data_IF_145848454609
#
_entry.id   IF_145848454609
#
_cell.length_a   1.000
_cell.length_b   1.000
_cell.length_c   1.000
_cell.angle_alpha   90.00
_cell.angle_beta   90.00
_cell.angle_gamma   90.00
#
_symmetry.space_group_name_H-M   'P 1'
#
loop_
_entity.id
_entity.type
_entity.pdbx_description
1 polymer ?
#
# COMPACT_ATOMS: atom_id res chain seq x y z
N UNK A 1 -9.22 11.10 -12.61
CA UNK A 1 -10.11 9.75 -13.43
C UNK A 1 -8.91 8.53 -13.07
N UNK A 2 -9.21 7.14 -13.22
CA UNK A 2 -8.93 6.14 -12.99
C UNK A 2 -8.34 5.94 -14.12
N UNK A 3 -7.52 5.38 -14.28
CA UNK A 3 -6.90 4.30 -15.73
C UNK A 3 -6.39 3.11 -15.41
N UNK A 4 -7.71 2.37 -16.00
CA UNK A 4 -7.51 0.74 -16.00
C UNK A 4 -7.62 0.01 -17.99
N UNK A 5 -5.82 -0.13 -17.87
CA UNK A 5 -5.34 -0.73 -19.05
C UNK A 5 -5.85 -2.23 -19.43
N UNK A 6 -5.53 -2.59 -20.53
CA UNK A 6 -6.22 -3.86 -21.49
C UNK A 6 -5.89 -4.89 -20.50
N UNK A 7 -7.55 -5.84 -20.64
CA UNK A 7 -7.54 -6.84 -19.61
C UNK A 7 -6.97 -6.58 -18.19
N UNK A 8 -7.48 -5.52 -17.50
CA UNK A 8 -7.51 -5.80 -15.97
C UNK A 8 -8.96 -6.19 -15.77
N UNK A 9 -9.02 -6.40 -14.37
CA UNK A 9 -10.24 -7.24 -14.10
C UNK A 9 -10.55 -6.39 -12.37
N UNK A 10 -11.84 -6.25 -12.53
CA UNK A 10 -11.97 -6.17 -11.33
C UNK A 10 -13.34 -6.58 -10.58
N UNK A 11 -12.86 -7.61 -9.69
CA UNK A 11 -13.98 -8.27 -9.05
C UNK A 11 -15.38 -8.15 -8.45
N UNK A 12 -16.61 -9.10 -8.09
CA UNK A 12 -17.91 -8.59 -7.57
C UNK A 12 -17.05 -7.68 -6.11
N UNK A 13 -17.94 -6.29 -5.96
CA UNK A 13 -18.22 -5.87 -4.57
C UNK A 13 -16.61 -5.53 -4.46
N UNK A 14 -15.80 -4.94 -4.79
CA UNK A 14 -14.68 -3.86 -5.22
C UNK A 14 -15.20 -2.46 -4.62
N UNK A 15 -14.24 -1.87 -3.89
CA UNK A 15 -14.07 -0.69 -3.96
C UNK A 15 -13.26 -0.20 -4.77
N UNK A 16 -13.21 1.06 -5.46
CA UNK A 16 -12.12 2.15 -5.90
C UNK A 16 -12.31 2.98 -5.88
N UNK A 17 -10.88 3.50 -5.64
CA UNK A 17 -11.05 5.21 -4.60
C UNK A 17 -10.67 5.50 -6.49
N UNK A 18 -9.66 6.78 -6.34
CA UNK A 18 -9.73 7.59 -7.45
C UNK A 18 -7.65 7.49 -8.14
N UNK A 19 -7.87 8.06 -9.14
CA UNK A 19 -6.41 8.31 -9.78
C UNK A 19 -5.75 6.90 -9.14
N UNK A 20 -6.03 5.66 -9.44
CA UNK A 20 -5.58 4.30 -9.81
C UNK A 20 -5.15 4.18 -11.20
N UNK A 21 -4.11 3.60 -11.17
CA UNK A 21 -3.65 2.66 -12.47
C UNK A 21 -3.65 1.69 -12.15
N UNK A 22 -4.49 0.60 -12.77
CA UNK A 22 -4.27 -0.66 -12.91
C UNK A 22 -3.79 -1.25 -14.72
N UNK A 23 -2.46 -1.70 -14.18
CA UNK A 23 -1.59 -1.91 -15.62
C UNK A 23 -2.12 -3.25 -16.28
N UNK A 24 -1.83 -3.56 -18.04
CA UNK A 24 -2.53 -4.73 -18.02
C UNK A 24 -2.67 -5.79 -17.63
N UNK A 25 -3.48 -6.49 -17.89
CA UNK A 25 -3.55 -7.97 -16.98
C UNK A 25 -3.46 -7.75 -15.26
N UNK A 26 -3.81 -6.32 -14.94
CA UNK A 26 -3.89 -6.29 -13.59
C UNK A 26 -5.44 -7.37 -12.96
N UNK A 27 -5.31 -7.69 -11.57
CA UNK A 27 -6.73 -8.25 -11.21
C UNK A 27 -7.34 -8.27 -9.59
N UNK A 28 -7.93 -7.65 -9.84
CA UNK A 28 -8.75 -7.58 -8.19
C UNK A 28 -9.62 -8.87 -7.96
N UNK A 29 -9.41 -9.73 -6.86
CA UNK A 29 -10.27 -10.59 -6.24
C UNK A 29 -11.93 -9.65 -5.72
N UNK A 30 -12.77 -10.82 -6.11
CA UNK A 30 -14.10 -10.01 -4.61
C UNK A 30 -13.95 -9.24 -3.45
N UNK A 31 -14.45 -8.38 -3.04
CA UNK A 31 -14.50 -7.02 -1.90
C UNK A 31 -12.70 -7.11 -1.98
N UNK A 32 -12.31 -6.26 -2.87
CA UNK A 32 -10.91 -5.60 -2.55
C UNK A 32 -11.08 -4.32 -2.48
N UNK A 33 -10.22 -3.75 -1.43
CA UNK A 33 -10.78 -2.14 -1.31
C UNK A 33 -9.43 -1.75 -2.25
N UNK A 34 -9.01 -0.60 -2.90
CA UNK A 34 -7.81 -0.14 -3.52
C UNK A 34 -8.36 1.61 -3.04
N UNK A 35 -7.42 2.24 -2.38
CA UNK A 35 -7.23 3.59 -2.10
C UNK A 35 -6.70 4.16 -2.98
N UNK A 36 -6.65 5.69 -3.14
CA UNK A 36 -6.47 6.19 -3.68
C UNK A 36 -4.98 6.73 -4.28
N UNK A 37 -4.41 7.25 -5.50
CA UNK A 37 -3.01 6.61 -5.71
C UNK A 37 -2.55 5.97 -6.00
N UNK A 38 -3.27 4.47 -5.75
CA UNK A 38 -2.46 2.75 -5.79
C UNK A 38 -2.37 2.92 -7.22
N UNK A 39 -0.79 2.13 -7.58
CA UNK A 39 -0.79 1.29 -8.87
C UNK A 39 -0.85 -0.02 -8.53
N UNK A 40 -1.50 -0.54 -9.60
CA UNK A 40 -1.28 -2.59 -9.81
C UNK A 40 -0.70 -2.43 -10.65
N UNK A 41 0.41 -3.26 -10.91
CA UNK A 41 1.37 -3.70 -11.99
C UNK A 41 1.16 -4.49 -12.95
N UNK A 42 1.46 -5.11 -14.36
CA UNK A 42 1.41 -5.42 -15.03
C UNK A 42 1.21 -7.02 -14.42
N UNK A 43 0.25 -7.76 -14.76
CA UNK A 43 -0.15 -9.08 -14.05
C UNK A 43 -0.08 -9.50 -12.85
N UNK A 44 -0.32 -8.25 -11.94
CA UNK A 44 -0.52 -8.46 -10.70
C UNK A 44 -1.70 -8.80 -10.57
N UNK A 45 -2.07 -9.47 -8.94
CA UNK A 45 -2.84 -9.78 -8.91
C UNK A 45 -3.22 -9.44 -7.35
N UNK A 46 -4.38 -9.22 -6.72
CA UNK A 46 -4.94 -8.93 -5.47
C UNK A 46 -5.90 -10.13 -4.91
N UNK A 47 -6.01 -10.63 -3.55
CA UNK A 47 -6.51 -11.75 -3.30
C UNK A 47 -8.06 -11.27 -2.69
N UNK A 48 -9.01 -12.31 -2.82
CA UNK A 48 -10.23 -11.15 -1.43
C UNK A 48 -10.24 -10.30 -0.93
N UNK A 49 -10.51 -9.55 -0.53
CA UNK A 49 -11.14 -8.87 0.91
C UNK A 49 -9.58 -8.20 1.60
N UNK A 50 -9.16 -8.09 0.65
CA UNK A 50 -7.34 -7.42 0.84
C UNK A 50 -7.36 -5.83 0.23
N UNK A 51 -7.06 -5.09 1.64
CA UNK A 51 -6.96 -3.62 1.04
C UNK A 51 -5.89 -3.13 0.35
N UNK A 52 -6.02 -2.33 -0.31
CA UNK A 52 -4.61 -1.56 -1.08
C UNK A 52 -4.30 -0.07 -0.59
N UNK A 53 -3.49 0.35 0.47
CA UNK A 53 -3.51 1.66 0.62
C UNK A 53 -3.04 2.49 -0.24
N UNK A 54 -3.48 4.11 -0.16
CA UNK A 54 -3.24 4.80 -0.75
C UNK A 54 -1.80 5.19 -1.18
N UNK A 55 -1.81 5.55 -2.08
CA UNK A 55 0.14 5.64 -2.93
C UNK A 55 0.77 4.73 -2.91
N UNK A 56 0.23 3.21 -2.95
CA UNK A 56 0.86 1.84 -2.46
C UNK A 56 1.14 2.16 -4.08
N UNK A 57 2.33 0.76 -4.16
CA UNK A 57 3.01 0.41 -5.90
C UNK A 57 3.01 -1.14 -5.64
N UNK A 58 2.03 -1.83 -6.16
CA UNK A 58 2.13 -3.36 -6.18
C UNK A 58 3.08 -3.54 -8.01
N UNK A 59 4.14 -4.08 -7.60
CA UNK A 59 5.03 -4.66 -8.82
C UNK A 59 4.57 -5.68 -9.85
N UNK A 60 5.07 -5.69 -10.91
CA UNK A 60 4.58 -6.56 -11.85
C UNK A 60 4.53 -8.25 -11.79
N UNK A 61 4.04 -8.94 -11.74
CA UNK A 61 3.37 -10.53 -11.52
C UNK A 61 4.03 -10.51 -10.13
N UNK A 62 3.01 -9.90 -9.28
CA UNK A 62 2.99 -10.06 -7.63
C UNK A 62 1.96 -10.66 -7.27
N UNK A 63 1.52 -11.34 -6.48
CA UNK A 63 0.41 -11.82 -5.82
C UNK A 63 0.18 -11.29 -4.27
N UNK A 64 -0.78 -10.82 -4.46
CA UNK A 64 -0.40 -10.01 -3.08
C UNK A 64 -2.14 -10.74 -1.98
N UNK A 65 -1.80 -11.54 -0.97
CA UNK A 65 -2.68 -12.45 -0.16
C UNK A 65 -3.01 -11.41 1.49
N UNK A 66 -2.34 -10.73 1.74
CA UNK A 66 -2.47 -9.62 2.73
C UNK A 66 -2.41 -8.14 2.17
N UNK A 67 -2.88 -7.33 3.33
CA UNK A 67 -3.27 -6.05 3.59
C UNK A 67 -1.85 -5.25 2.79
N UNK A 68 -2.09 -4.24 1.93
CA UNK A 68 -1.10 -3.38 2.04
C UNK A 68 -0.82 -2.40 2.29
N UNK A 69 0.02 -1.86 3.23
CA UNK A 69 0.06 -0.44 4.05
C UNK A 69 -0.14 0.81 2.88
N UNK A 70 -0.81 1.99 3.13
CA UNK A 70 -0.04 3.47 2.26
C UNK A 70 1.18 3.34 1.86
N UNK A 71 1.61 4.02 0.93
CA UNK A 71 3.09 4.64 0.32
C UNK A 71 3.35 3.18 0.67
N UNK A 72 3.72 2.37 0.74
CA UNK A 72 4.59 1.13 0.52
C UNK A 72 4.41 0.05 -1.09
N UNK A 73 5.38 0.13 -1.32
CA UNK A 73 6.41 -0.54 -2.44
C UNK A 73 5.90 -2.36 -2.15
N UNK A 74 5.48 -3.02 -2.93
CA UNK A 74 5.36 -4.67 -2.82
C UNK A 74 5.45 -5.18 -3.97
N UNK A 75 6.46 -6.18 -4.27
CA UNK A 75 7.27 -6.81 -5.18
C UNK A 75 7.91 -8.28 -4.92
N UNK A 76 7.91 -9.13 -5.82
CA UNK A 76 8.28 -10.38 -5.89
C UNK A 76 7.25 -11.77 -5.78
N UNK A 77 8.06 -12.79 -6.42
CA UNK A 77 6.96 -14.43 -6.23
C UNK A 77 6.65 -14.72 -4.69
N UNK A 78 7.72 -14.42 -3.85
CA UNK A 78 7.20 -14.53 -2.36
C UNK A 78 6.24 -13.43 -1.76
N UNK A 79 6.09 -12.25 -2.23
CA UNK A 79 5.55 -10.79 -2.07
C UNK A 79 6.09 -10.60 -0.71
N UNK A 80 6.98 -9.44 -1.22
CA UNK A 80 7.66 -8.69 -0.16
C UNK A 80 7.35 -7.28 0.01
N UNK A 81 7.05 -6.49 1.60
CA UNK A 81 7.69 -5.00 1.36
C UNK A 81 9.10 -4.63 1.20
N UNK A 82 9.02 -3.56 0.27
CA UNK A 82 10.50 -3.32 -0.73
C UNK A 82 10.98 -1.74 -0.43
N UNK A 83 10.12 -1.08 0.42
CA UNK A 83 10.19 0.12 0.81
C UNK A 83 9.34 0.99 0.74
N UNK A 84 9.33 2.52 0.52
CA UNK A 84 8.51 3.27 0.45
C UNK A 84 8.47 3.71 -1.19
N UNK A 85 7.42 4.10 -1.99
CA UNK A 85 6.95 4.60 -3.15
C UNK A 85 7.60 6.14 -3.45
N UNK A 86 9.02 6.21 -3.28
CA UNK A 86 9.36 7.44 -2.99
C UNK A 86 8.96 8.29 -4.73
N UNK A 87 9.69 7.86 -5.45
CA UNK A 87 9.54 8.03 -7.40
C UNK A 87 7.62 8.39 -7.12
N UNK A 88 6.52 7.58 -6.38
CA UNK A 88 5.59 8.16 -6.72
C UNK A 88 5.04 9.12 -6.07
N UNK A 89 5.66 9.25 -4.84
CA UNK A 89 5.06 10.46 -3.65
C UNK A 89 5.86 11.77 -4.44
N UNK A 90 7.10 11.89 -4.71
CA UNK A 90 7.95 13.04 -5.33
C UNK A 90 7.35 13.47 -6.32
N UNK A 91 6.55 12.45 -7.41
CA UNK A 91 5.77 13.09 -8.54
C UNK A 91 4.28 13.65 -8.21
N UNK A 92 3.69 13.54 -7.15
CA UNK A 92 3.00 13.70 -6.59
C UNK A 92 2.94 15.37 -5.46
N UNK A 93 4.26 15.63 -5.32
CA UNK A 93 4.78 16.92 -4.48
C UNK A 93 4.84 16.67 -2.96
N UNK A 94 4.91 15.62 -2.85
CA UNK A 94 5.34 15.14 -1.24
C UNK A 94 6.76 15.90 -1.00
N UNK A 95 6.80 16.41 0.25
CA UNK A 95 8.15 16.80 0.83
C UNK A 95 8.96 15.57 0.91
N UNK A 96 10.46 16.31 0.50
CA UNK A 96 11.79 15.28 1.23
C UNK A 96 11.05 14.53 2.55
N UNK A 97 11.04 15.72 3.41
CA UNK A 97 10.77 15.80 4.63
C UNK A 97 9.86 14.45 4.91
N UNK A 98 8.86 14.81 4.36
CA UNK A 98 7.50 13.74 4.71
C UNK A 98 8.53 12.46 3.81
N UNK A 99 8.18 12.35 3.23
CA UNK A 99 9.18 11.00 2.65
C UNK A 99 10.06 10.23 3.26
N UNK A 100 10.91 10.78 3.78
CA UNK A 100 12.02 10.78 5.02
C UNK A 100 11.75 10.10 6.17
N UNK A 101 9.59 11.01 6.71
CA UNK A 101 9.04 10.33 7.97
C UNK A 101 8.58 9.28 7.28
N UNK A 102 8.02 8.94 6.12
CA UNK A 102 7.37 7.80 5.88
C UNK A 102 8.49 6.41 6.01
N UNK A 103 9.83 6.69 5.56
CA UNK A 103 11.15 5.84 5.55
C UNK A 103 11.32 5.49 7.36
N UNK A 104 11.09 6.00 8.28
CA UNK A 104 11.19 6.12 9.34
C UNK A 104 10.47 5.26 10.09
N UNK A 105 8.89 5.33 9.57
CA UNK A 105 7.87 4.65 9.71
C UNK A 105 7.78 3.40 9.25
N UNK A 106 8.63 2.94 7.76
CA UNK A 106 8.89 2.05 7.37
C UNK A 106 9.46 1.00 8.33
N UNK A 107 10.87 1.38 8.21
CA UNK A 107 12.09 0.80 9.61
C UNK A 107 11.38 0.09 10.79
N UNK A 108 10.41 0.99 11.20
CA UNK A 108 9.28 0.86 12.46
C UNK A 108 8.77 -0.72 12.53
N UNK A 109 8.26 0.07 11.20
CA UNK A 109 7.14 -1.50 10.99
C UNK A 109 7.69 -2.68 10.61
N UNK A 110 8.92 -2.75 9.60
CA UNK A 110 8.95 -3.87 8.52
C UNK A 110 10.79 -4.43 9.02
N UNK A 111 11.48 -3.75 10.10
CA UNK A 111 13.15 -3.91 10.47
C UNK A 111 13.29 -3.64 11.26
N UNK A 112 12.40 -2.79 12.72
CA UNK A 112 12.84 -3.73 13.96
C UNK A 112 12.81 -5.09 14.67
N UNK A 113 11.91 -5.32 14.30
CA UNK A 113 11.47 -6.90 14.64
C UNK A 113 9.79 -6.78 15.33
N UNK A 114 9.13 -5.55 15.48
CA UNK A 114 8.34 -5.27 16.42
C UNK A 114 6.37 -6.22 15.76
N UNK A 115 5.84 -6.04 16.99
CA UNK A 115 4.92 -6.73 17.01
C UNK A 115 4.03 -5.72 15.87
N UNK A 116 2.85 -5.92 15.41
CA UNK A 116 1.78 -4.68 15.05
C UNK A 116 1.60 -3.94 15.99
N UNK A 117 0.99 -4.00 17.33
CA UNK A 117 0.42 -3.42 18.43
C UNK A 117 1.93 -2.43 18.55
N UNK A 118 2.68 -2.97 18.56
CA UNK A 118 4.29 -2.21 19.48
C UNK A 118 4.60 -1.42 18.06
N UNK A 119 4.86 -1.52 16.66
CA UNK A 119 4.91 -0.62 15.80
C UNK A 119 4.32 0.79 15.87
N UNK A 120 2.61 0.07 16.16
CA UNK A 120 1.42 1.52 16.37
C UNK A 120 2.05 2.25 17.42
N UNK A 121 2.21 2.06 18.88
CA UNK A 121 2.51 2.58 20.01
C UNK A 121 4.02 3.44 19.56
N UNK A 122 4.87 3.22 18.72
CA UNK A 122 5.99 3.95 17.93
C UNK A 122 5.78 4.84 17.70
N UNK A 123 4.87 4.60 16.09
CA UNK A 123 4.33 5.64 15.34
C UNK A 123 3.75 7.02 15.85
N UNK A 124 2.79 6.62 16.79
CA UNK A 124 1.86 7.56 17.55
C UNK A 124 2.78 8.33 18.33
N UNK A 125 4.03 8.13 18.78
CA UNK A 125 4.69 9.29 19.65
C UNK A 125 5.34 10.20 18.77
N UNK A 126 5.68 9.74 16.98
CA UNK A 126 6.07 10.69 16.17
C UNK A 126 4.70 11.30 15.47
N UNK A 127 3.50 11.08 15.44
CA UNK A 127 2.88 11.18 14.45
C UNK A 127 2.07 12.70 14.31
N UNK A 128 2.65 13.21 15.72
CA UNK A 128 2.70 15.07 15.34
C UNK A 128 3.32 15.55 14.83
N UNK A 129 4.38 15.24 14.74
CA UNK A 129 5.80 15.98 13.78
C UNK A 129 5.69 15.39 12.73
N UNK A 130 4.77 14.25 12.33
CA UNK A 130 4.82 13.30 10.81
C UNK A 130 3.30 13.40 10.43
N UNK A 131 2.19 14.41 9.82
CA UNK A 131 1.16 13.53 9.89
C UNK A 131 0.70 12.83 8.67
N UNK A 132 1.70 12.50 7.73
CA UNK A 132 1.86 11.31 6.44
C UNK A 132 1.63 10.09 6.98
N UNK A 133 2.27 9.67 8.51
CA UNK A 133 2.18 8.46 8.71
C UNK A 133 0.86 7.64 9.14
N UNK A 134 0.11 8.77 9.66
CA UNK A 134 -1.59 8.53 10.27
C UNK A 134 -2.23 8.06 9.16
N UNK A 135 -2.53 7.54 8.14
CA UNK A 135 -2.61 6.72 7.10
C UNK A 135 -1.98 5.63 7.08
N UNK A 136 -0.85 5.38 7.62
CA UNK A 136 -0.08 3.82 8.52
C UNK A 136 -0.92 3.45 9.52
N UNK A 137 -0.76 4.43 10.49
CA UNK A 137 -1.38 4.12 11.40
C UNK A 137 -2.72 3.41 11.52
N UNK A 138 -3.67 3.79 10.47
CA UNK A 138 -5.02 3.48 10.33
C UNK A 138 -5.06 2.21 9.82
N UNK A 139 -4.39 1.97 8.64
CA UNK A 139 -4.46 0.89 8.40
C UNK A 139 -3.81 -0.42 8.68
N UNK A 140 -2.83 -0.15 10.27
CA UNK A 140 -2.18 -1.05 10.86
C UNK A 140 -3.38 -1.64 11.51
N UNK A 141 -4.56 -0.95 12.30
CA UNK A 141 -5.63 -0.66 13.01
C UNK A 141 -6.48 -1.12 12.22
N UNK A 142 -6.99 -0.76 11.22
CA UNK A 142 -7.96 -1.52 10.42
C UNK A 142 -8.01 -3.36 9.63
N UNK A 143 -6.71 -3.39 9.40
CA UNK A 143 -6.28 -4.29 8.84
C UNK A 143 -7.04 -6.27 9.31
N UNK A 144 -7.69 -6.48 8.80
CA UNK A 144 -8.44 -7.79 9.01
C UNK A 144 -7.67 -8.84 8.47
N UNK A 145 -6.59 -9.09 7.41
CA UNK A 145 -6.04 -9.96 6.72
C UNK A 145 -4.52 -9.92 6.93
N UNK A 146 -4.03 -9.23 8.23
CA UNK A 146 -2.65 -8.57 8.50
C UNK A 146 -1.59 -8.34 7.35
N UNK A 147 -1.04 -7.50 7.67
CA UNK A 147 0.35 -6.84 6.38
C UNK A 147 1.01 -7.13 5.81
N UNK A 148 1.53 -7.34 4.61
CA UNK A 148 2.11 -7.67 3.71
C UNK A 148 3.71 -7.43 4.11
N UNK A 149 4.47 -8.37 4.52
CA UNK A 149 5.92 -8.51 5.39
C UNK A 149 7.26 -8.62 4.70
#
# INVERSE_FOLDING_TARGET
SNYLMAYSHIGHDCMVGNHIIMVNYAALSGHVTINDYAIIGPYAAVHQFCQVGAYAFIARATYVTKDVLPYVMIAGHTTSACGINTVGLRRRGFSSAAIDCLRRAYKIIFRKGLTVQQAVSELELIQNECPEIIPMIDALNQSTRGIVR
#
